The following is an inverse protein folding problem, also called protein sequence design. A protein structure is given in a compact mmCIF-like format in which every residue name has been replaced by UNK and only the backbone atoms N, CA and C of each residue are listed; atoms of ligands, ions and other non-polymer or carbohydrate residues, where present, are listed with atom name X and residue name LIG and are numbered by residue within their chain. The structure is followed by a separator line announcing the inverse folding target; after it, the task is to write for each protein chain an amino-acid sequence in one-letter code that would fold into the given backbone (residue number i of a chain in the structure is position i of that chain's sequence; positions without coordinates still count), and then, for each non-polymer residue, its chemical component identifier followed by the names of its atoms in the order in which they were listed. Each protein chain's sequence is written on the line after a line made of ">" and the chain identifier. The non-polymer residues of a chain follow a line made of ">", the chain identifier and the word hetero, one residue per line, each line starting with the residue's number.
data_IF_406491712035
#
_entry.id   IF_406491712035
#
_cell.length_a   1.000
_cell.length_b   1.000
_cell.length_c   1.000
_cell.angle_alpha   90.00
_cell.angle_beta   90.00
_cell.angle_gamma   90.00
#
_symmetry.space_group_name_H-M   'P 1'
#
loop_
_entity.id
_entity.type
_entity.pdbx_description
1 polymer ?
#
# COMPACT_ATOMS: atom_id res chain seq x y z
N UNK A 1 55.11 38.07 -1.26
CA UNK A 1 54.74 36.78 -2.35
C UNK A 1 53.52 35.46 -1.57
N UNK A 2 52.47 35.91 -0.85
CA UNK A 2 51.51 35.12 -0.34
C UNK A 2 50.52 34.36 -0.96
N UNK A 3 50.46 33.05 -1.63
CA UNK A 3 49.12 32.25 -2.26
C UNK A 3 48.22 32.52 -1.92
N UNK A 4 47.39 32.72 -2.12
CA UNK A 4 45.65 32.59 -2.05
C UNK A 4 45.27 31.00 -1.59
N UNK A 5 44.87 30.78 -0.53
CA UNK A 5 44.40 29.33 -0.19
C UNK A 5 43.23 28.76 -0.94
N UNK A 6 43.23 27.53 -2.15
CA UNK A 6 42.12 26.69 -2.34
C UNK A 6 40.98 26.78 -1.10
N UNK A 7 39.90 26.50 -1.44
CA UNK A 7 38.77 26.28 -0.66
C UNK A 7 38.91 24.99 -1.16
N UNK A 8 39.09 23.88 -0.63
CA UNK A 8 38.50 22.58 -0.67
C UNK A 8 36.90 22.39 -0.90
N UNK A 9 36.09 22.62 -1.38
CA UNK A 9 34.57 21.87 -1.63
C UNK A 9 34.32 20.47 -1.48
N UNK A 10 34.55 20.22 -0.01
CA UNK A 10 33.91 18.46 -0.05
C UNK A 10 32.80 18.28 -0.25
N UNK A 11 32.33 17.75 -1.67
CA UNK A 11 31.17 17.22 -2.08
C UNK A 11 30.89 16.38 -1.28
N UNK A 12 29.75 16.30 -0.31
CA UNK A 12 29.00 15.11 0.68
C UNK A 12 28.71 14.06 -0.60
N UNK A 13 28.79 12.69 0.30
CA UNK A 13 28.34 11.70 -1.14
C UNK A 13 26.92 11.66 -1.10
N UNK A 14 25.99 11.48 -1.59
CA UNK A 14 24.80 11.63 -1.57
C UNK A 14 24.12 10.07 -2.03
N UNK A 15 23.38 10.23 -0.52
CA UNK A 15 23.30 8.67 0.33
C UNK A 15 21.71 8.37 -0.80
N UNK A 16 21.96 7.03 -1.28
CA UNK A 16 20.63 6.94 -2.13
C UNK A 16 19.64 6.57 -0.35
N UNK A 17 18.71 6.65 -0.62
CA UNK A 17 17.89 6.92 0.40
C UNK A 17 17.04 5.37 0.05
N UNK A 18 17.55 4.29 0.37
CA UNK A 18 16.51 2.76 0.10
C UNK A 18 15.12 2.80 0.11
N UNK A 19 14.61 2.84 -1.19
CA UNK A 19 13.42 2.84 -1.05
C UNK A 19 12.83 1.38 -0.31
N UNK A 20 12.13 1.39 0.82
CA UNK A 20 11.82 -0.08 1.33
C UNK A 20 10.80 -0.34 0.36
N UNK A 21 11.12 -0.94 -0.62
CA UNK A 21 9.98 -2.39 -1.64
C UNK A 21 9.61 -2.88 -0.91
N UNK A 22 7.97 -2.94 -0.45
CA UNK A 22 6.91 -3.19 0.43
C UNK A 22 6.68 -5.04 -0.43
N UNK A 23 6.99 -5.58 0.45
CA UNK A 23 6.61 -7.24 0.14
C UNK A 23 5.49 -7.43 -0.19
N UNK A 24 4.49 -7.58 -1.55
CA UNK A 24 3.36 -7.59 -1.66
C UNK A 24 3.36 -9.67 -1.40
N UNK A 25 2.32 -10.09 -1.31
CA UNK A 25 1.35 -11.41 -1.29
C UNK A 25 1.60 -12.44 -0.26
N UNK A 26 0.75 -13.30 0.02
CA UNK A 26 1.46 -14.40 0.88
C UNK A 26 3.01 -14.29 1.62
N UNK A 27 3.08 -14.43 2.59
CA UNK A 27 4.27 -14.97 3.64
C UNK A 27 3.79 -16.21 4.13
N UNK A 28 5.34 -16.83 3.91
CA UNK A 28 5.58 -18.11 4.86
C UNK A 28 5.50 -17.83 6.24
N UNK A 29 5.41 -18.90 7.85
CA UNK A 29 6.14 -18.19 9.38
C UNK A 29 6.98 -19.38 8.77
N UNK A 30 7.88 -19.21 10.21
CA UNK A 30 9.18 -20.22 10.50
C UNK A 30 8.61 -21.38 10.47
N UNK A 31 7.44 -21.98 10.53
CA UNK A 31 6.87 -22.73 10.81
C UNK A 31 6.15 -23.96 9.20
N UNK A 32 6.51 -22.87 7.93
CA UNK A 32 6.43 -23.69 6.98
C UNK A 32 4.90 -22.79 6.56
N UNK A 33 4.27 -22.56 7.63
CA UNK A 33 2.69 -22.11 7.62
C UNK A 33 2.44 -20.79 6.98
N UNK A 34 1.32 -21.29 5.48
CA UNK A 34 0.61 -19.81 5.37
C UNK A 34 0.57 -18.55 5.88
N UNK A 35 0.81 -17.17 5.95
CA UNK A 35 0.69 -16.66 7.13
C UNK A 35 -0.95 -15.74 5.81
N UNK A 36 -2.13 -15.62 6.66
CA UNK A 36 -3.16 -14.78 6.15
C UNK A 36 -3.18 -13.62 6.03
N UNK A 37 -4.41 -12.94 5.15
CA UNK A 37 -4.28 -11.34 4.77
C UNK A 37 -4.84 -10.51 6.02
N UNK A 38 -4.64 -10.81 6.70
CA UNK A 38 -5.02 -9.95 8.12
C UNK A 38 -3.84 -10.20 9.34
N UNK A 39 -3.17 -11.03 8.90
CA UNK A 39 -1.70 -11.75 9.54
C UNK A 39 -1.69 -13.05 10.34
N UNK A 40 -2.92 -13.46 10.50
CA UNK A 40 -3.02 -14.28 11.69
C UNK A 40 -2.29 -15.86 10.70
N UNK A 41 -1.55 -16.54 12.29
CA UNK A 41 -0.91 -17.69 12.26
C UNK A 41 -0.75 -18.57 13.31
N UNK A 42 -0.32 -19.75 13.33
CA UNK A 42 -0.77 -19.93 14.91
C UNK A 42 1.00 -20.10 15.34
N UNK A 43 1.39 -20.16 16.35
CA UNK A 43 2.94 -20.15 16.91
C UNK A 43 2.96 -21.62 16.48
N UNK A 44 4.26 -22.05 16.55
CA UNK A 44 4.70 -23.22 16.56
C UNK A 44 4.62 -24.18 17.77
N UNK A 45 4.57 -23.69 18.87
CA UNK A 45 3.79 -24.65 19.82
C UNK A 45 2.34 -25.07 20.26
N UNK A 46 1.67 -23.89 19.15
CA UNK A 46 0.49 -24.13 19.30
C UNK A 46 -0.43 -25.42 19.02
N UNK A 47 -0.76 -25.92 20.38
CA UNK A 47 -1.64 -27.55 19.21
C UNK A 47 -2.57 -27.76 18.44
N UNK A 48 -3.24 -26.09 18.40
CA UNK A 48 -3.88 -26.34 17.31
C UNK A 48 -4.13 -26.52 15.97
N UNK A 49 -2.79 -26.24 15.46
CA UNK A 49 -1.90 -26.75 14.22
C UNK A 49 -2.12 -28.35 14.15
N UNK A 50 -2.89 -28.81 14.91
CA UNK A 50 -2.74 -30.18 14.79
C UNK A 50 -3.98 -30.34 13.32
N UNK A 51 -4.63 -29.86 13.43
CA UNK A 51 -5.88 -30.13 12.34
C UNK A 51 -5.47 -29.28 11.03
N UNK A 52 -4.38 -29.33 10.78
CA UNK A 52 -3.26 -28.61 9.80
C UNK A 52 -2.49 -29.75 9.06
N UNK A 53 -2.15 -30.80 10.26
CA UNK A 53 -1.57 -32.15 9.82
C UNK A 53 -1.86 -33.27 8.92
N UNK A 54 -1.12 -33.66 7.93
CA UNK A 54 -2.04 -34.40 6.51
C UNK A 54 -3.13 -33.35 6.12
N UNK A 55 -3.16 -32.13 5.73
CA UNK A 55 -4.54 -31.26 5.58
C UNK A 55 -4.02 -29.97 4.58
N UNK A 56 -4.21 -29.50 4.17
CA UNK A 56 -3.92 -27.85 4.02
C UNK A 56 -5.03 -27.20 4.62
N UNK A 57 -4.14 -25.84 4.94
CA UNK A 57 -4.52 -24.43 5.64
C UNK A 57 -4.60 -23.66 4.36
N UNK A 58 -6.23 -23.34 3.86
CA UNK A 58 -6.20 -22.49 2.80
C UNK A 58 -6.45 -21.07 2.97
N UNK A 59 -6.01 -20.54 2.50
CA UNK A 59 -5.38 -19.06 2.40
C UNK A 59 -5.64 -18.67 0.78
N UNK A 60 -6.87 -17.44 0.65
CA UNK A 60 -6.35 -16.97 -0.08
C UNK A 60 -4.79 -16.34 -0.85
N UNK A 61 -4.50 -16.07 -1.86
CA UNK A 61 -3.03 -15.40 -2.16
C UNK A 61 -3.66 -14.17 -2.85
N UNK A 62 -4.26 -13.32 -3.36
CA UNK A 62 -4.76 -12.40 -3.53
C UNK A 62 -5.29 -11.16 -2.48
N UNK A 63 -4.21 -10.82 -1.96
CA UNK A 63 -4.35 -10.08 -1.08
C UNK A 63 -5.23 -8.16 -1.42
N UNK A 64 -6.03 -7.85 -0.93
CA UNK A 64 -6.75 -6.64 -1.53
C UNK A 64 -6.18 -5.53 -1.20
N UNK A 65 -5.32 -5.92 -0.06
CA UNK A 65 -4.22 -4.42 -0.08
C UNK A 65 -3.06 -4.28 -0.79
N UNK A 66 -2.71 -5.54 -1.51
CA UNK A 66 -1.51 -5.31 -2.30
C UNK A 66 -2.58 -5.02 -3.83
N UNK A 67 -3.08 -5.48 -4.08
CA UNK A 67 -4.55 -5.05 -5.60
C UNK A 67 -4.69 -3.58 -5.26
N UNK A 68 -5.31 -3.23 -4.28
CA UNK A 68 -5.11 -1.75 -4.30
C UNK A 68 -4.39 -0.38 -4.13
N UNK A 69 -3.58 -1.08 -3.63
CA UNK A 69 -2.17 0.09 -3.56
C UNK A 69 -1.72 0.00 -5.08
N UNK A 70 -1.45 -0.95 -6.10
CA UNK A 70 -1.38 -1.43 -7.47
C UNK A 70 -1.91 -0.55 -8.29
N UNK A 71 -3.54 -0.25 -7.86
CA UNK A 71 -4.27 0.73 -8.42
C UNK A 71 -3.34 2.24 -8.50
N UNK A 72 -3.79 2.64 -9.82
CA UNK A 72 -2.98 4.32 -9.83
C UNK A 72 -4.29 5.67 -9.26
N UNK A 73 -3.75 6.21 -8.78
CA UNK A 73 -4.34 7.22 -8.26
C UNK A 73 -5.23 8.10 -9.64
N UNK A 74 -6.27 8.49 -8.98
CA UNK A 74 -7.21 9.13 -10.63
C UNK A 74 -6.87 10.49 -10.19
N UNK A 75 -6.58 10.92 -11.27
CA UNK A 75 -6.28 12.23 -10.94
C UNK A 75 -7.64 13.47 -11.42
N UNK A 76 -8.57 14.56 -10.69
CA UNK A 76 -9.36 14.86 -11.10
C UNK A 76 -9.25 16.36 -11.28
N UNK A 77 -9.91 17.17 -11.92
CA UNK A 77 -10.33 18.86 -11.79
C UNK A 77 -10.66 19.89 -10.94
N UNK A 78 -12.01 19.08 -10.18
CA UNK A 78 -13.01 19.11 -9.41
C UNK A 78 -12.35 18.85 -7.85
N UNK A 79 -13.22 19.78 -7.33
CA UNK A 79 -12.28 19.44 -5.71
C UNK A 79 -13.58 18.67 -5.24
N UNK A 80 -14.82 18.31 -5.43
CA UNK A 80 -15.30 17.21 -4.67
C UNK A 80 -16.01 16.13 -6.07
N UNK A 81 -15.26 14.83 -5.18
CA UNK A 81 -15.47 13.84 -7.11
C UNK A 81 -17.04 12.36 -6.00
N UNK A 82 -17.83 12.12 -7.10
CA UNK A 82 -18.41 11.24 -6.82
C UNK A 82 -18.10 9.81 -7.44
N UNK A 83 -17.83 9.16 -6.46
CA UNK A 83 -18.13 7.84 -6.34
C UNK A 83 -18.41 6.60 -6.36
N UNK A 84 -18.91 5.52 -6.98
CA UNK A 84 -20.02 4.84 -6.81
C UNK A 84 -19.74 3.16 -7.57
N UNK A 85 -18.31 3.18 -7.30
CA UNK A 85 -17.35 2.13 -7.86
C UNK A 85 -17.56 1.24 -8.98
N UNK A 86 -18.12 2.23 -10.20
CA UNK A 86 -18.78 1.67 -11.16
C UNK A 86 -19.61 0.81 -11.37
N UNK A 87 -20.69 0.85 -12.64
CA UNK A 87 -21.62 -0.12 -12.61
C UNK A 87 -23.16 0.35 -12.10
N UNK A 88 -23.29 1.57 -11.68
CA UNK A 88 -24.37 2.46 -11.13
C UNK A 88 -24.86 1.38 -9.68
N UNK A 89 -25.48 0.78 -10.35
CA UNK A 89 -26.64 -0.09 -9.35
C UNK A 89 -25.74 -0.87 -8.59
N UNK A 90 -24.47 -1.42 -9.25
CA UNK A 90 -23.88 -2.70 -9.10
C UNK A 90 -22.51 -2.27 -8.26
N UNK A 91 -22.28 -1.27 -7.99
CA UNK A 91 -21.31 -0.60 -7.31
C UNK A 91 -21.64 -1.16 -5.92
N UNK A 92 -21.26 0.16 -5.21
CA UNK A 92 -21.53 0.55 -3.79
C UNK A 92 -22.47 2.09 -3.89
N UNK A 93 -23.20 2.60 -2.72
CA UNK A 93 -23.32 3.68 -2.84
C UNK A 93 -22.78 4.84 -3.25
N UNK A 94 -23.29 5.54 -3.89
CA UNK A 94 -22.67 7.04 -4.20
C UNK A 94 -22.40 7.35 -3.30
N UNK A 95 -20.96 7.92 -3.31
CA UNK A 95 -20.82 9.06 -2.32
C UNK A 95 -19.78 9.92 -3.07
N UNK A 96 -19.42 11.28 -1.83
CA UNK A 96 -18.60 12.25 -2.68
C UNK A 96 -17.21 12.12 -1.61
N UNK A 97 -16.18 12.51 -2.39
CA UNK A 97 -15.30 12.47 -1.47
C UNK A 97 -14.66 14.19 -1.53
N UNK A 98 -13.77 14.95 -0.43
CA UNK A 98 -13.50 16.18 -0.97
C UNK A 98 -12.29 15.74 -0.69
N UNK A 99 -11.37 16.59 -2.17
CA UNK A 99 -10.37 17.03 -2.27
C UNK A 99 -9.21 17.96 -1.91
N UNK A 100 -9.81 18.93 -0.66
CA UNK A 100 -9.41 20.58 -0.47
C UNK A 100 -7.78 19.85 -0.42
N UNK A 101 -8.05 18.87 -0.03
CA UNK A 101 -5.88 18.39 1.38
C UNK A 101 -5.07 18.00 -0.15
N UNK A 102 -4.21 18.82 -0.75
CA UNK A 102 -3.43 18.66 -1.66
C UNK A 102 -2.23 17.86 -0.69
N UNK A 103 -2.20 17.92 0.23
CA UNK A 103 -1.23 16.58 1.17
C UNK A 103 -1.43 15.54 1.16
N UNK A 104 -2.44 14.98 0.93
CA UNK A 104 -3.37 13.35 0.92
C UNK A 104 -4.17 13.21 -0.66
N UNK A 105 -4.33 11.98 -0.94
CA UNK A 105 -5.02 11.66 -1.89
C UNK A 105 -6.56 11.69 -0.74
N UNK A 106 -7.41 11.67 -1.90
CA UNK A 106 -8.99 11.26 -1.35
C UNK A 106 -9.27 9.86 -1.48
N UNK A 107 -9.30 8.73 -0.53
CA UNK A 107 -9.42 7.76 -0.48
C UNK A 107 -10.73 7.37 -0.25
N UNK A 108 -11.63 6.16 -1.65
CA UNK A 108 -13.10 5.99 -1.26
C UNK A 108 -13.19 4.86 0.25
N UNK A 109 -14.37 5.22 0.87
CA UNK A 109 -14.34 4.49 1.88
C UNK A 109 -14.85 3.02 1.47
N UNK A 110 -14.99 2.84 0.33
CA UNK A 110 -15.56 1.81 -0.35
C UNK A 110 -14.80 0.51 -0.94
N UNK A 111 -14.27 1.34 -2.03
CA UNK A 111 -13.83 0.87 -3.16
C UNK A 111 -12.28 0.20 -3.02
N UNK A 112 -11.73 1.57 -2.36
CA UNK A 112 -10.54 1.87 -1.87
C UNK A 112 -9.73 2.84 -2.99
N UNK A 113 -10.33 2.94 -3.93
CA UNK A 113 -9.78 4.05 -5.01
C UNK A 113 -9.29 5.33 -4.47
N UNK A 114 -7.82 5.59 -4.87
CA UNK A 114 -7.29 6.96 -4.49
C UNK A 114 -7.88 8.27 -5.69
N UNK A 115 -8.18 9.42 -5.03
CA UNK A 115 -8.05 10.43 -6.10
C UNK A 115 -7.34 11.89 -5.52
N UNK A 116 -7.08 12.51 -6.37
CA UNK A 116 -6.34 13.66 -6.22
C UNK A 116 -6.72 14.72 -7.02
N UNK A 117 -7.08 16.07 -6.48
CA UNK A 117 -7.26 17.28 -7.49
C UNK A 117 -5.98 17.55 -8.23
N UNK A 118 -5.72 17.65 -9.62
CA UNK A 118 -4.84 18.54 -10.49
C UNK A 118 -5.47 19.97 -10.02
N UNK A 119 -3.92 20.65 -10.25
CA UNK A 119 -3.88 22.24 -9.55
C UNK A 119 -2.96 22.39 -10.99
N UNK A 120 -3.22 23.51 -11.55
CA UNK A 120 -2.54 23.94 -13.13
C UNK A 120 -1.59 24.95 -12.50
#
# INVERSE_FOLDING_TARGET
>A
MAAPGATFRLLLPFRPVAAAVRAYGVRASGTGELITHTGQVYEEKDYRRVRFVGRQKEVNKNFAIDLIAEQPVSEVESRVISCDGGGGALGHPKVYINLDKDTKTGTCGYCGLQFKQKHH
#
